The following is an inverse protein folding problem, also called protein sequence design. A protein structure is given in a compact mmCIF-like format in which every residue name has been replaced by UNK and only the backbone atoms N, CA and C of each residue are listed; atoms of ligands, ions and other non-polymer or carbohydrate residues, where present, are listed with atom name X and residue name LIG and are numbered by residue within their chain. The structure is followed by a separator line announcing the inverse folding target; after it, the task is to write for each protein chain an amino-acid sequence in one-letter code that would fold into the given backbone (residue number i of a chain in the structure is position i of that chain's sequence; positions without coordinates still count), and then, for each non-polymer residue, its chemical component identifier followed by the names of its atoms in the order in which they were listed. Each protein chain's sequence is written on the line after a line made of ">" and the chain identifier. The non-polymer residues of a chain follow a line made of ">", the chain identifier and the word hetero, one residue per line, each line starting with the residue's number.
data_IF_580926599373
#
_entry.id   IF_580926599373
#
_cell.length_a   1.000
_cell.length_b   1.000
_cell.length_c   1.000
_cell.angle_alpha   90.00
_cell.angle_beta   90.00
_cell.angle_gamma   90.00
#
_symmetry.space_group_name_H-M   'P 1'
#
loop_
_entity.id
_entity.type
_entity.pdbx_description
1 polymer ?
#
# COMPACT_ATOMS: atom_id res chain seq x y z
N UNK A 1 -6.27 18.92 -2.60
CA UNK A 1 -6.60 17.68 -1.68
C UNK A 1 -5.55 16.37 -1.49
N UNK A 2 -4.92 16.28 -0.73
CA UNK A 2 -4.23 14.72 -0.90
C UNK A 2 -4.68 13.70 -0.76
N UNK A 3 -3.99 12.63 -1.94
CA UNK A 3 -4.89 11.77 -2.51
C UNK A 3 -3.70 10.78 -2.18
N UNK A 4 -4.19 9.73 -2.05
CA UNK A 4 -3.52 8.19 -1.25
C UNK A 4 -4.56 6.76 -2.22
N UNK A 5 -3.49 6.47 -2.65
CA UNK A 5 -4.06 5.04 -3.80
C UNK A 5 -3.78 3.95 -3.22
N UNK A 6 -4.26 2.78 -2.86
CA UNK A 6 -4.61 1.84 -2.53
C UNK A 6 -4.82 0.63 -3.27
N UNK A 7 -3.56 -0.25 -4.03
CA UNK A 7 -3.92 -1.01 -4.90
C UNK A 7 -3.92 -2.78 -4.58
N UNK A 8 -4.74 -3.28 -4.37
CA UNK A 8 -4.64 -4.23 -4.19
C UNK A 8 -5.59 -5.67 -4.70
N UNK A 9 -5.16 -6.56 -5.34
CA UNK A 9 -4.98 -7.75 -6.54
C UNK A 9 -6.63 -8.06 -5.97
N UNK A 10 -7.47 -7.86 -4.82
CA UNK A 10 -8.79 -8.77 -4.89
C UNK A 10 -9.95 -7.70 -5.43
N UNK A 11 -10.11 -8.18 -6.59
CA UNK A 11 -11.73 -7.14 -7.60
C UNK A 11 -12.56 -6.74 -6.37
N UNK A 12 -13.29 -5.18 -7.08
CA UNK A 12 -14.70 -5.16 -6.35
C UNK A 12 -15.61 -5.77 -6.35
N UNK A 13 -16.32 -5.74 -5.42
CA UNK A 13 -17.18 -6.19 -4.77
C UNK A 13 -16.50 -7.89 -3.72
N UNK A 14 -15.36 -8.01 -3.98
CA UNK A 14 -14.95 -8.88 -2.96
C UNK A 14 -15.27 -8.58 -1.41
N UNK A 15 -15.64 -9.77 -0.65
CA UNK A 15 -15.77 -9.39 0.87
C UNK A 15 -15.01 -10.09 1.79
N UNK A 16 -14.30 -10.82 1.13
CA UNK A 16 -12.78 -11.03 2.15
C UNK A 16 -11.58 -10.68 1.41
N UNK A 17 -10.35 -11.18 2.53
CA UNK A 17 -9.13 -11.00 1.84
C UNK A 17 -9.11 -8.59 1.82
N UNK A 18 -7.62 -9.03 1.19
CA UNK A 18 -7.36 -7.75 1.09
C UNK A 18 -8.38 -6.72 0.61
N UNK A 19 -9.34 -7.23 -0.21
CA UNK A 19 -10.25 -5.77 -0.75
C UNK A 19 -10.96 -5.37 0.62
N UNK A 20 -10.99 -6.02 1.96
CA UNK A 20 -11.72 -6.05 3.46
C UNK A 20 -10.99 -5.28 3.36
N UNK A 21 -9.65 -5.09 3.76
CA UNK A 21 -8.83 -4.64 4.51
C UNK A 21 -8.19 -2.75 3.65
N UNK A 22 -8.33 -3.37 2.40
CA UNK A 22 -8.19 -1.94 1.33
C UNK A 22 -9.27 -1.26 1.99
N UNK A 23 -11.02 -1.29 2.02
CA UNK A 23 -12.22 -0.84 2.58
C UNK A 23 -11.52 -0.31 3.89
N UNK A 24 -11.67 -0.70 4.71
CA UNK A 24 -11.42 -0.53 6.08
C UNK A 24 -10.47 0.44 6.04
N UNK A 25 -8.63 0.77 5.43
CA UNK A 25 -8.21 1.60 5.17
C UNK A 25 -8.06 2.77 4.62
N UNK A 26 -8.96 2.39 3.85
CA UNK A 26 -9.66 4.10 3.01
C UNK A 26 -10.83 4.40 3.87
N UNK A 27 -11.81 3.97 4.41
CA UNK A 27 -12.53 4.67 5.68
C UNK A 27 -11.92 5.48 6.43
N UNK A 28 -10.56 5.07 6.93
CA UNK A 28 -9.99 5.55 8.13
C UNK A 28 -9.44 7.21 7.20
N UNK A 29 -8.66 6.60 6.28
CA UNK A 29 -8.08 7.74 5.55
C UNK A 29 -8.60 9.11 5.09
N UNK A 30 -9.97 8.34 4.41
CA UNK A 30 -10.94 8.98 4.49
C UNK A 30 -11.61 10.05 5.46
N UNK A 31 -11.55 9.76 7.12
CA UNK A 31 -11.88 10.60 7.85
C UNK A 31 -10.64 11.35 8.47
N UNK A 32 -9.46 11.08 7.98
CA UNK A 32 -8.39 11.96 7.90
C UNK A 32 -8.12 12.89 7.01
N UNK A 33 -9.25 13.17 5.72
CA UNK A 33 -9.52 14.17 5.05
C UNK A 33 -8.53 13.87 3.22
N UNK A 34 -8.46 12.66 3.38
CA UNK A 34 -7.84 12.16 1.93
C UNK A 34 -8.66 11.44 1.09
N UNK A 35 -8.26 11.92 0.00
CA UNK A 35 -9.22 11.12 -1.25
C UNK A 35 -8.38 9.59 -1.78
N UNK A 36 -9.12 8.60 -1.30
CA UNK A 36 -8.87 7.28 -1.31
C UNK A 36 -8.97 6.51 -1.94
N UNK A 37 -8.37 6.37 -3.62
CA UNK A 37 -9.37 5.02 -4.55
C UNK A 37 -8.78 3.81 -4.52
N UNK A 38 -9.43 2.90 -4.59
CA UNK A 38 -8.94 1.59 -4.58
C UNK A 38 -9.27 1.02 -5.73
N UNK A 39 -7.95 0.68 -6.13
CA UNK A 39 -7.60 0.16 -8.24
C UNK A 39 -7.08 -1.23 -7.54
N UNK A 40 -6.84 -2.03 -8.95
CA UNK A 40 -6.53 -3.41 -8.75
C UNK A 40 -5.34 -3.29 -9.39
N UNK A 41 -4.82 -2.03 -10.03
CA UNK A 41 -3.50 -1.69 -10.52
C UNK A 41 -3.68 -0.13 -10.67
N UNK A 42 -2.11 0.50 -9.95
CA UNK A 42 -2.14 1.62 -9.91
C UNK A 42 -2.60 2.90 -11.04
N UNK A 43 -3.25 3.46 -10.95
CA UNK A 43 -4.02 4.01 -11.69
C UNK A 43 -3.41 5.04 -13.29
N UNK A 44 -1.50 5.04 -12.49
CA UNK A 44 -1.17 5.99 -12.97
C UNK A 44 -1.21 7.46 -13.06
N UNK A 45 -2.25 8.03 -11.88
CA UNK A 45 -2.66 9.14 -11.70
C UNK A 45 -1.79 9.63 -10.43
N UNK A 46 -1.34 10.69 -10.27
CA UNK A 46 -1.18 11.39 -9.70
C UNK A 46 -1.41 11.09 -8.00
N UNK A 47 -0.35 10.73 -7.49
CA UNK A 47 -0.91 10.45 -5.73
C UNK A 47 0.46 11.09 -4.96
N UNK A 48 0.18 11.46 -3.64
CA UNK A 48 1.58 11.49 -2.69
C UNK A 48 1.80 10.24 -2.11
N UNK A 49 1.09 9.35 -2.07
CA UNK A 49 1.53 7.97 -1.44
C UNK A 49 0.84 6.57 -1.80
N UNK A 50 1.26 5.77 -1.95
CA UNK A 50 1.00 4.48 -2.38
C UNK A 50 1.05 3.52 -1.60
N UNK A 51 -0.13 3.12 -1.62
CA UNK A 51 -0.63 1.38 -0.59
C UNK A 51 -0.99 0.47 -1.36
N UNK A 52 0.39 -0.35 -1.42
CA UNK A 52 0.42 -1.65 -2.14
C UNK A 52 -0.26 -2.59 -0.74
N UNK A 53 -0.99 -3.36 -1.44
CA UNK A 53 -1.65 -4.80 -0.38
C UNK A 53 -0.70 -6.09 -1.39
N UNK A 54 -0.20 -6.68 -1.00
CA UNK A 54 0.47 -7.62 -1.53
C UNK A 54 1.75 -7.56 -2.67
N UNK A 55 2.89 -8.53 -2.27
CA UNK A 55 4.12 -7.76 -2.73
C UNK A 55 4.48 -8.77 -4.05
N UNK A 56 4.23 -9.79 -4.03
CA UNK A 56 4.23 -10.32 -5.42
C UNK A 56 3.29 -9.54 -6.56
N UNK A 57 1.69 -9.50 -6.40
CA UNK A 57 0.67 -9.05 -7.35
C UNK A 57 0.77 -7.89 -7.67
N UNK A 58 1.45 -6.74 -6.63
CA UNK A 58 0.81 -5.49 -6.88
C UNK A 58 2.63 -4.96 -7.38
N UNK A 59 3.50 -6.35 -7.77
CA UNK A 59 4.71 -5.57 -7.68
C UNK A 59 5.02 -4.95 -9.07
N UNK A 60 3.74 -5.21 -10.19
CA UNK A 60 4.26 -4.27 -11.79
C UNK A 60 3.27 -2.61 -10.85
N UNK A 61 2.59 -2.30 -9.95
CA UNK A 61 2.17 -1.08 -9.72
C UNK A 61 3.07 -0.54 -8.70
N UNK A 62 3.74 -0.94 -7.79
CA UNK A 62 4.89 -0.93 -7.03
C UNK A 62 5.97 -0.22 -7.87
N UNK A 63 6.69 -1.00 -8.79
CA UNK A 63 7.24 -0.96 -10.01
C UNK A 63 7.07 0.69 -10.82
N UNK A 64 6.20 0.00 -11.63
CA UNK A 64 5.84 1.64 -12.39
C UNK A 64 5.68 2.97 -11.69
N UNK A 65 5.04 3.04 -10.15
CA UNK A 65 4.88 4.35 -9.31
C UNK A 65 6.20 4.68 -8.91
N UNK A 66 7.26 3.56 -8.49
CA UNK A 66 8.61 3.83 -8.21
C UNK A 66 9.55 4.56 -9.44
N UNK A 67 9.04 3.85 -10.51
CA UNK A 67 9.86 4.84 -11.36
C UNK A 67 9.11 6.01 -12.24
N UNK A 68 7.78 6.35 -11.83
CA UNK A 68 6.91 7.19 -12.00
C UNK A 68 7.39 8.60 -10.98
N UNK A 69 7.76 8.10 -9.84
CA UNK A 69 7.78 8.73 -8.86
C UNK A 69 8.83 8.26 -7.25
N UNK A 70 10.19 8.56 -8.11
CA UNK A 70 11.10 7.87 -7.21
C UNK A 70 11.49 8.24 -5.69
N UNK A 71 10.92 9.17 -5.30
CA UNK A 71 10.96 9.95 -4.05
C UNK A 71 9.55 10.12 -3.02
N UNK A 72 8.77 9.70 -3.86
CA UNK A 72 7.27 9.42 -3.00
C UNK A 72 7.08 8.16 -2.45
N UNK A 73 6.31 8.11 -1.07
CA UNK A 73 6.38 7.39 -0.01
C UNK A 73 5.80 6.09 -0.45
N UNK A 74 6.08 4.80 -0.43
CA UNK A 74 5.43 3.51 -0.81
C UNK A 74 5.06 3.05 0.96
N UNK A 75 4.19 1.95 0.95
CA UNK A 75 3.58 1.38 2.06
C UNK A 75 3.46 -0.45 0.97
N UNK A 76 3.91 -1.28 2.13
CA UNK A 76 3.63 -2.40 1.06
C UNK A 76 3.29 -3.15 2.41
N UNK A 77 1.99 -3.62 2.66
CA UNK A 77 1.75 -4.62 3.07
C UNK A 77 1.56 -5.53 2.67
N UNK A 78 2.66 -6.66 3.41
CA UNK A 78 3.01 -8.16 3.36
C UNK A 78 1.30 -9.09 3.78
N UNK A 79 0.95 -10.29 2.82
CA UNK A 79 -0.50 -10.47 2.80
C UNK A 79 -0.10 -12.15 3.11
N UNK A 80 -1.05 -12.72 3.44
CA UNK A 80 -0.47 -14.17 3.66
C UNK A 80 0.07 -14.89 2.74
N UNK A 81 -0.21 -15.26 1.72
CA UNK A 81 0.73 -15.63 0.41
C UNK A 81 1.95 -14.87 -0.01
N UNK A 82 1.70 -13.78 0.52
CA UNK A 82 3.11 -13.26 0.70
C UNK A 82 4.18 -14.18 1.51
N UNK A 83 3.97 -14.33 2.60
CA UNK A 83 4.79 -14.80 3.48
C UNK A 83 4.96 -16.17 3.81
N UNK A 84 3.53 -17.09 3.21
CA UNK A 84 4.02 -19.02 3.01
C UNK A 84 3.90 -18.99 2.24
N UNK A 85 4.16 -18.99 0.98
CA UNK A 85 4.20 -19.07 -0.35
C UNK A 85 4.79 -18.28 -1.45
N UNK A 86 4.66 -17.31 -1.76
CA UNK A 86 5.25 -16.57 -2.76
C UNK A 86 6.56 -15.79 -2.72
N UNK A 87 6.84 -15.85 -1.33
CA UNK A 87 8.18 -14.83 -0.93
C UNK A 87 9.39 -16.45 -1.47
N UNK A 88 9.02 -17.37 -2.04
CA UNK A 88 9.95 -18.92 -2.36
C UNK A 88 9.92 -18.84 -3.43
N UNK A 89 8.82 -18.43 -4.07
CA UNK A 89 8.11 -19.23 -5.71
C UNK A 89 8.27 -17.41 -6.68
N UNK A 90 8.53 -16.73 -6.39
CA UNK A 90 8.51 -15.18 -6.67
C UNK A 90 9.88 -13.88 -6.54
N UNK A 91 11.01 -14.42 -7.41
CA UNK A 91 11.73 -12.55 -7.49
C UNK A 91 11.00 -11.62 -6.92
N UNK A 92 10.24 -11.55 -7.22
CA UNK A 92 9.36 -9.57 -7.46
C UNK A 92 8.89 -9.62 -5.93
N UNK A 93 8.56 -10.70 -5.15
CA UNK A 93 8.13 -10.34 -3.57
C UNK A 93 9.81 -9.69 -3.25
N UNK A 94 11.13 -9.92 -2.94
CA UNK A 94 11.99 -8.95 -2.58
C UNK A 94 12.14 -8.19 -3.52
N UNK A 95 12.07 -8.04 -4.74
CA UNK A 95 12.15 -6.60 -5.46
C UNK A 95 10.99 -5.20 -4.75
N UNK A 96 10.02 -5.85 -4.97
CA UNK A 96 8.94 -4.67 -3.96
C UNK A 96 9.12 -4.71 -2.54
N UNK A 97 10.21 -5.50 -1.79
CA UNK A 97 10.68 -5.17 -0.79
C UNK A 97 11.74 -4.18 -0.46
N UNK A 98 12.35 -3.73 -1.71
CA UNK A 98 14.07 -3.50 -1.31
C UNK A 98 13.53 -1.73 -1.93
N UNK A 99 12.59 -1.07 -2.08
CA UNK A 99 12.62 -0.08 -2.43
C UNK A 99 12.96 1.18 -0.93
N UNK A 100 14.33 1.91 -1.46
CA UNK A 100 14.74 2.92 -0.40
C UNK A 100 13.43 3.24 0.46
N UNK A 101 12.71 3.86 0.29
CA UNK A 101 11.42 4.54 1.26
C UNK A 101 10.23 3.70 1.30
N UNK A 102 10.31 2.23 1.06
CA UNK A 102 9.31 0.88 1.59
C UNK A 102 8.96 1.30 3.47
N UNK A 103 8.11 1.08 3.63
CA UNK A 103 7.52 0.88 4.91
C UNK A 103 6.71 -0.59 4.70
N UNK A 104 7.55 -1.75 5.09
CA UNK A 104 6.79 -2.57 5.67
C UNK A 104 5.86 -3.38 6.36
N UNK A 105 4.76 -3.37 6.29
CA UNK A 105 3.58 -3.92 7.21
C UNK A 105 3.41 -5.28 6.95
N UNK A 106 3.71 -6.56 7.73
CA UNK A 106 3.61 -7.95 7.74
C UNK A 106 1.89 -7.99 8.28
N UNK A 107 0.91 -8.61 7.76
CA UNK A 107 -0.33 -8.48 8.06
C UNK A 107 -0.79 -8.26 9.33
N UNK A 108 -1.60 -6.98 9.20
CA UNK A 108 -1.58 -6.41 10.81
C UNK A 108 -2.55 -7.30 11.89
N UNK A 109 -2.39 -7.71 12.60
CA UNK A 109 -2.32 -8.54 13.43
C UNK A 109 -4.09 -7.53 14.21
N UNK A 110 -3.63 -6.24 14.39
CA UNK A 110 -4.52 -5.43 15.02
C UNK A 110 -4.42 -4.02 13.83
N UNK A 111 -5.64 -3.98 12.94
CA UNK A 111 -5.87 -2.94 11.84
C UNK A 111 -5.59 -1.89 12.33
N UNK A 112 -5.84 -1.42 13.38
CA UNK A 112 -6.60 -0.23 13.94
C UNK A 112 -4.61 0.48 14.26
N UNK A 113 -4.33 0.16 15.12
CA UNK A 113 -3.10 0.16 15.89
C UNK A 113 -1.92 0.45 14.48
N UNK A 114 -1.61 -0.50 13.53
CA UNK A 114 -1.05 -0.61 12.16
C UNK A 114 -1.73 0.94 11.88
N UNK A 115 -2.60 1.33 11.49
CA UNK A 115 -3.13 2.67 10.54
C UNK A 115 -2.27 3.29 11.59
N UNK A 116 -3.31 3.73 12.71
CA UNK A 116 -2.88 5.06 13.90
C UNK A 116 -1.08 5.12 13.43
N UNK A 117 -0.38 4.09 13.51
CA UNK A 117 1.19 4.19 13.98
C UNK A 117 1.82 4.47 11.84
N UNK A 118 0.79 4.23 11.00
CA UNK A 118 0.94 4.45 9.96
C UNK A 118 0.27 6.29 9.50
N UNK A 119 -0.48 6.74 10.05
CA UNK A 119 -0.99 7.97 10.09
C UNK A 119 0.19 8.88 10.29
N UNK A 120 0.62 8.38 12.15
CA UNK A 120 1.65 9.09 12.63
C UNK A 120 2.86 9.04 12.01
N UNK A 121 3.40 8.24 11.31
CA UNK A 121 4.78 8.32 10.52
C UNK A 121 3.98 8.54 8.93
N UNK A 122 3.02 9.16 8.41
CA UNK A 122 2.67 9.71 7.06
C UNK A 122 2.46 11.39 7.56
N UNK A 123 2.00 11.59 8.77
CA UNK A 123 2.38 12.67 8.97
C UNK A 123 3.53 13.19 9.36
N UNK A 124 4.68 12.64 9.58
CA UNK A 124 5.79 13.07 10.05
C UNK A 124 6.18 13.09 8.45
N UNK A 125 6.63 12.14 7.74
CA UNK A 125 7.14 12.05 6.18
C UNK A 125 6.59 12.98 5.25
N UNK A 126 5.32 13.45 5.27
CA UNK A 126 4.95 14.34 4.76
C UNK A 126 5.20 16.35 5.00
N UNK A 127 5.27 15.99 6.14
CA UNK A 127 5.78 17.55 6.53
C UNK A 127 7.46 17.54 6.40
N UNK A 128 8.24 16.77 6.11
CA UNK A 128 9.44 16.48 6.59
C UNK A 128 10.28 16.93 4.79
N UNK A 129 9.17 16.75 4.29
CA UNK A 129 9.48 16.63 2.38
C UNK A 129 9.12 18.25 1.98
N UNK A 130 8.98 18.99 2.88
CA UNK A 130 8.69 20.76 2.68
C UNK A 130 10.22 21.26 2.76
#
# INVERSE_FOLDING_TARGET
>A
MRRIEIVTPAPPGSLHGNRVTAKRWQGFLRQLGYRVPITESWSKKDADLLIALHAYRSHASIDAFKLAYPNRPLILILTGTDLYRDMANHPEVHKSMAFKQLRKLIKPVQEKAAIQKLCAKLFLSIRSNK
#
